data_IF_516317574422
#
_entry.id   IF_516317574422
#
_cell.length_a   1.000
_cell.length_b   1.000
_cell.length_c   1.000
_cell.angle_alpha   90.00
_cell.angle_beta   90.00
_cell.angle_gamma   90.00
#
_symmetry.space_group_name_H-M   'P 1'
#
loop_
_entity.id
_entity.type
_entity.pdbx_description
1 polymer ?
#
# COMPACT_ATOMS: atom_id res chain seq x y z
N UNK A 1 0.63 -12.92 -3.11
CA UNK A 1 2.11 -13.47 -3.44
C UNK A 1 2.01 -13.44 -5.36
N UNK A 2 3.74 -13.22 -5.15
CA UNK A 2 3.64 -13.71 -6.79
C UNK A 2 4.84 -14.18 -7.11
N UNK A 3 6.04 -14.21 -6.33
CA UNK A 3 7.24 -14.66 -6.51
C UNK A 3 7.89 -14.44 -4.85
N UNK A 4 8.55 -16.02 -4.41
CA UNK A 4 9.50 -15.88 -3.66
C UNK A 4 10.98 -16.10 -4.00
N UNK A 5 11.83 -15.26 -4.14
CA UNK A 5 13.27 -15.84 -4.79
C UNK A 5 13.86 -17.11 -4.32
N UNK A 6 13.19 -17.45 -3.06
CA UNK A 6 14.14 -18.63 -3.03
C UNK A 6 13.36 -20.16 -3.52
N UNK A 7 12.22 -19.93 -4.61
CA UNK A 7 11.64 -21.04 -4.90
C UNK A 7 12.45 -21.69 -6.17
N UNK A 8 12.55 -22.69 -6.13
CA UNK A 8 13.07 -23.62 -7.23
C UNK A 8 12.46 -23.25 -8.70
N UNK A 9 12.76 -23.24 -9.39
CA UNK A 9 12.54 -22.78 -10.86
C UNK A 9 11.51 -24.06 -11.28
N UNK A 10 10.10 -23.82 -11.66
CA UNK A 10 9.20 -24.96 -12.45
C UNK A 10 9.43 -24.70 -13.60
N UNK A 11 9.32 -26.25 -14.01
CA UNK A 11 9.60 -27.05 -15.60
C UNK A 11 8.22 -27.27 -15.78
N UNK A 12 7.61 -27.46 -16.93
CA UNK A 12 6.49 -27.97 -18.11
C UNK A 12 7.18 -28.93 -18.80
N UNK A 13 7.30 -30.01 -19.46
CA UNK A 13 8.15 -30.56 -20.14
C UNK A 13 6.65 -31.60 -20.71
N UNK A 14 6.95 -31.22 -22.18
CA UNK A 14 5.99 -31.86 -23.33
C UNK A 14 6.35 -32.15 -24.49
N UNK A 15 6.08 -33.15 -24.63
CA UNK A 15 6.89 -34.33 -25.46
C UNK A 15 6.04 -35.73 -25.80
N UNK A 16 5.20 -36.07 -27.11
CA UNK A 16 4.29 -37.21 -27.25
C UNK A 16 5.78 -38.20 -26.64
N UNK A 17 6.39 -38.08 -27.07
CA UNK A 17 7.71 -39.03 -26.74
C UNK A 17 7.72 -39.37 -25.43
N UNK A 18 7.45 -40.49 -24.83
CA UNK A 18 7.44 -40.70 -23.02
C UNK A 18 8.58 -41.04 -23.00
N UNK A 19 9.75 -41.66 -23.24
CA UNK A 19 11.31 -41.55 -23.00
C UNK A 19 11.97 -40.00 -22.99
N UNK A 20 11.41 -39.40 -23.68
CA UNK A 20 12.29 -37.94 -23.65
C UNK A 20 11.21 -36.96 -22.36
N UNK A 21 10.23 -37.34 -22.11
CA UNK A 21 9.73 -37.09 -21.39
C UNK A 21 10.19 -37.30 -20.00
N UNK A 22 10.15 -38.91 -19.73
CA UNK A 22 10.88 -39.40 -18.32
C UNK A 22 12.08 -39.09 -18.11
N UNK A 23 13.16 -39.14 -19.13
CA UNK A 23 14.19 -38.43 -19.19
C UNK A 23 14.92 -37.15 -19.38
N UNK A 24 13.81 -36.27 -19.54
CA UNK A 24 14.07 -34.48 -19.11
C UNK A 24 13.97 -34.55 -17.92
N UNK A 25 12.46 -35.21 -17.41
CA UNK A 25 11.81 -34.96 -16.02
C UNK A 25 12.98 -35.44 -15.03
N UNK A 26 13.28 -36.41 -14.85
CA UNK A 26 14.44 -37.05 -13.91
C UNK A 26 15.83 -36.26 -13.68
N UNK A 27 15.91 -35.87 -15.16
CA UNK A 27 17.85 -34.87 -15.49
C UNK A 27 17.11 -34.11 -14.70
N UNK A 28 16.46 -33.10 -15.35
CA UNK A 28 16.09 -31.69 -14.53
C UNK A 28 15.44 -31.94 -13.05
N UNK A 29 15.28 -32.96 -12.69
CA UNK A 29 14.80 -33.14 -10.77
C UNK A 29 15.93 -33.12 -10.22
N UNK A 30 17.16 -33.54 -10.73
CA UNK A 30 18.26 -34.13 -10.20
C UNK A 30 19.22 -32.56 -10.21
N UNK A 31 18.82 -31.69 -11.13
CA UNK A 31 19.36 -30.47 -11.06
C UNK A 31 18.74 -29.56 -10.47
N UNK A 32 17.56 -29.84 -9.72
CA UNK A 32 17.13 -28.74 -8.40
C UNK A 32 15.87 -28.04 -8.98
N UNK A 33 15.63 -28.71 -10.35
CA UNK A 33 14.40 -28.03 -10.45
C UNK A 33 12.87 -28.49 -10.39
N UNK A 34 11.25 -27.90 -10.35
CA UNK A 34 10.74 -28.52 -9.59
C UNK A 34 9.80 -28.49 -11.46
N UNK A 35 10.04 -30.38 -11.37
CA UNK A 35 9.03 -31.23 -13.04
C UNK A 35 7.73 -31.51 -13.25
N UNK A 36 7.14 -30.86 -13.84
CA UNK A 36 6.28 -31.67 -14.21
C UNK A 36 5.92 -32.15 -16.17
N UNK A 37 6.21 -33.33 -15.94
CA UNK A 37 6.40 -33.94 -17.56
C UNK A 37 4.74 -34.52 -18.09
N UNK A 38 4.50 -34.32 -19.33
CA UNK A 38 2.99 -35.00 -19.92
C UNK A 38 3.45 -35.07 -21.53
N UNK A 39 2.70 -36.26 -21.84
CA UNK A 39 2.79 -36.74 -23.37
C UNK A 39 1.46 -36.48 -24.19
N UNK A 40 0.84 -35.62 -23.35
CA UNK A 40 -0.28 -35.24 -24.02
C UNK A 40 -0.24 -33.34 -23.93
N UNK A 41 -0.18 -32.85 -24.92
CA UNK A 41 -0.16 -31.22 -24.98
C UNK A 41 -1.59 -30.91 -24.37
N UNK A 42 -2.56 -31.44 -24.73
CA UNK A 42 -4.20 -30.92 -24.21
C UNK A 42 -3.95 -30.69 -22.59
N UNK A 43 -3.96 -32.39 -22.24
CA UNK A 43 -3.42 -32.47 -20.48
C UNK A 43 -2.25 -31.37 -19.87
N UNK A 44 -1.39 -31.12 -20.71
CA UNK A 44 -0.17 -30.02 -19.99
C UNK A 44 -0.90 -28.47 -20.06
N UNK A 45 -2.09 -28.51 -21.13
CA UNK A 45 -2.62 -27.14 -21.10
C UNK A 45 -3.57 -27.12 -20.17
N UNK A 46 -3.99 -27.99 -19.85
CA UNK A 46 -5.14 -28.08 -18.22
C UNK A 46 -4.37 -27.99 -17.34
N UNK A 47 -3.20 -28.94 -17.26
CA UNK A 47 -2.33 -28.33 -15.67
C UNK A 47 -1.81 -26.65 -16.15
N UNK A 48 -1.44 -26.35 -16.72
CA UNK A 48 -0.73 -25.01 -16.94
C UNK A 48 -1.85 -24.05 -16.72
N UNK A 49 -3.58 -24.49 -16.93
CA UNK A 49 -4.39 -23.82 -16.40
C UNK A 49 -4.90 -23.52 -15.38
N UNK A 50 -4.70 -24.54 -14.39
CA UNK A 50 -4.55 -24.50 -12.78
C UNK A 50 -3.47 -24.05 -12.23
N UNK A 51 -1.98 -23.93 -12.63
CA UNK A 51 -0.82 -23.98 -11.90
C UNK A 51 0.13 -23.19 -13.02
N UNK A 52 0.62 -22.49 -13.00
CA UNK A 52 1.44 -21.36 -14.26
C UNK A 52 3.00 -22.21 -13.76
N UNK A 53 3.43 -22.27 -14.66
CA UNK A 53 5.02 -22.82 -14.75
C UNK A 53 6.08 -21.60 -15.52
N UNK A 54 7.50 -21.41 -15.01
CA UNK A 54 8.46 -20.59 -15.17
C UNK A 54 8.48 -21.11 -16.28
N UNK A 55 9.12 -21.89 -16.91
CA UNK A 55 9.73 -22.55 -17.97
C UNK A 55 8.80 -23.75 -17.92
N UNK A 56 8.87 -23.50 -19.75
CA UNK A 56 8.16 -24.66 -20.62
C UNK A 56 9.21 -25.57 -21.68
N UNK A 57 9.35 -26.67 -21.88
CA UNK A 57 10.03 -27.14 -22.90
C UNK A 57 9.11 -27.71 -23.77
N UNK A 58 8.76 -27.54 -24.84
CA UNK A 58 7.73 -28.36 -25.44
C UNK A 58 7.91 -28.99 -26.98
N UNK A 59 7.91 -30.20 -27.20
CA UNK A 59 7.71 -30.23 -28.44
C UNK A 59 7.57 -29.37 -29.64
N UNK A 60 7.57 -28.90 -30.66
CA UNK A 60 7.44 -28.36 -32.07
C UNK A 60 6.01 -29.68 -32.86
N UNK A 61 5.72 -30.53 -32.45
CA UNK A 61 5.30 -31.58 -33.38
C UNK A 61 4.65 -32.41 -32.44
N UNK A 62 3.77 -32.63 -32.39
CA UNK A 62 3.10 -33.35 -31.40
C UNK A 62 1.42 -33.52 -31.87
N UNK A 63 0.89 -35.08 -31.58
CA UNK A 63 -0.79 -35.42 -31.77
C UNK A 63 -1.66 -34.49 -31.20
N UNK A 64 -2.45 -34.25 -31.59
CA UNK A 64 -3.51 -33.44 -31.27
C UNK A 64 -3.62 -31.48 -30.99
N UNK A 65 -2.17 -31.42 -30.77
CA UNK A 65 -1.83 -29.94 -30.71
C UNK A 65 -0.41 -30.02 -31.11
N UNK A 66 -0.37 -28.51 -31.92
CA UNK A 66 1.47 -28.44 -31.66
C UNK A 66 2.10 -27.68 -31.02
N UNK A 67 2.84 -27.66 -30.65
CA UNK A 67 3.95 -26.93 -29.12
C UNK A 67 3.86 -25.62 -29.88
N UNK A 68 3.23 -24.78 -31.17
CA UNK A 68 3.05 -23.41 -31.77
C UNK A 68 1.71 -23.13 -31.34
N UNK A 69 0.48 -23.90 -31.21
CA UNK A 69 -0.75 -23.13 -30.95
C UNK A 69 -0.65 -23.72 -29.47
N UNK A 70 0.26 -24.83 -28.57
CA UNK A 70 0.67 -24.38 -26.62
C UNK A 70 1.01 -23.24 -26.53
N UNK A 71 2.00 -22.53 -27.19
CA UNK A 71 2.49 -21.50 -27.02
C UNK A 71 1.54 -20.22 -27.19
N UNK A 72 0.29 -20.19 -28.05
CA UNK A 72 -0.66 -19.24 -28.71
C UNK A 72 -1.73 -19.18 -27.53
N UNK A 73 -1.80 -20.43 -26.67
CA UNK A 73 -2.97 -20.77 -25.84
C UNK A 73 -1.70 -20.54 -24.13
N UNK A 74 -0.93 -20.25 -24.13
CA UNK A 74 -0.25 -20.10 -23.22
C UNK A 74 0.03 -18.54 -22.95
N UNK A 75 0.52 -18.01 -24.06
CA UNK A 75 0.30 -16.48 -24.41
C UNK A 75 -0.53 -15.47 -23.88
N UNK A 76 -2.03 -16.13 -24.51
CA UNK A 76 -3.25 -15.13 -24.31
C UNK A 76 -3.54 -15.35 -22.97
N UNK A 77 -3.05 -16.41 -22.08
CA UNK A 77 -2.94 -16.27 -20.60
C UNK A 77 -2.07 -15.66 -19.45
N UNK A 78 -0.80 -15.26 -20.02
CA UNK A 78 0.46 -15.12 -19.44
C UNK A 78 1.83 -14.46 -20.41
N UNK A 79 2.77 -13.61 -20.13
CA UNK A 79 3.51 -12.88 -21.03
C UNK A 79 4.74 -13.61 -20.77
N UNK A 80 4.78 -14.47 -19.02
CA UNK A 80 6.27 -14.34 -18.28
C UNK A 80 6.41 -15.21 -18.44
N UNK A 81 5.83 -16.52 -18.46
CA UNK A 81 6.26 -17.97 -18.41
C UNK A 81 7.48 -17.99 -19.53
N UNK A 82 8.80 -18.24 -19.95
CA UNK A 82 9.88 -18.64 -20.72
C UNK A 82 9.31 -20.35 -21.31
N UNK A 83 9.41 -20.13 -23.19
CA UNK A 83 9.15 -21.34 -23.91
C UNK A 83 10.21 -21.61 -24.53
N UNK A 84 10.76 -22.66 -24.13
CA UNK A 84 11.79 -23.94 -25.19
C UNK A 84 10.97 -24.98 -26.34
N UNK A 85 11.25 -24.60 -27.35
CA UNK A 85 10.80 -25.22 -28.16
C UNK A 85 11.73 -26.29 -28.87
N UNK A 86 12.17 -27.45 -28.61
CA UNK A 86 12.45 -28.98 -29.43
C UNK A 86 12.25 -29.03 -30.78
N UNK A 87 13.15 -29.57 -31.25
CA UNK A 87 12.44 -29.54 -33.17
C UNK A 87 13.83 -30.61 -34.11
N UNK A 88 13.04 -31.31 -34.42
CA UNK A 88 13.59 -32.44 -35.41
C UNK A 88 13.91 -32.26 -36.93
N UNK A 89 13.40 -31.07 -36.80
CA UNK A 89 13.53 -30.77 -38.47
C UNK A 89 14.19 -29.50 -38.64
N UNK A 90 15.76 -29.56 -39.37
CA UNK A 90 16.12 -28.64 -39.89
C UNK A 90 15.49 -27.17 -41.03
N UNK A 91 14.62 -27.72 -41.36
CA UNK A 91 14.32 -27.28 -42.43
C UNK A 91 13.37 -26.30 -41.55
N UNK A 92 12.61 -26.09 -41.20
CA UNK A 92 11.60 -25.01 -40.29
C UNK A 92 12.08 -23.56 -40.26
N UNK A 93 13.06 -23.14 -40.85
CA UNK A 93 13.14 -21.58 -40.95
C UNK A 93 12.06 -21.05 -40.29
N UNK A 94 11.05 -21.32 -41.15
CA UNK A 94 9.23 -20.86 -41.58
C UNK A 94 8.80 -20.47 -40.56
N UNK A 95 8.72 -21.54 -39.87
CA UNK A 95 7.94 -21.47 -38.82
C UNK A 95 7.95 -21.06 -37.46
N UNK A 96 9.72 -20.99 -37.27
CA UNK A 96 10.64 -20.62 -36.20
C UNK A 96 10.52 -18.87 -36.32
N UNK A 97 10.93 -18.55 -37.46
CA UNK A 97 10.54 -17.15 -38.02
C UNK A 97 9.19 -16.70 -37.05
N UNK A 98 8.21 -17.10 -37.52
CA UNK A 98 6.82 -16.72 -37.09
C UNK A 98 6.59 -16.64 -35.55
N UNK A 99 7.33 -17.46 -34.86
CA UNK A 99 7.07 -17.23 -33.10
C UNK A 99 8.37 -17.11 -32.63
N UNK A 100 9.51 -16.84 -33.21
CA UNK A 100 10.54 -16.25 -32.76
C UNK A 100 10.75 -14.99 -31.64
N UNK A 101 9.79 -13.96 -31.62
CA UNK A 101 9.06 -13.43 -30.75
C UNK A 101 8.63 -13.54 -29.44
N UNK A 102 8.15 -15.15 -28.98
CA UNK A 102 7.49 -15.42 -28.35
C UNK A 102 7.95 -16.75 -27.79
N UNK A 103 9.21 -17.00 -28.03
CA UNK A 103 9.79 -18.44 -27.17
C UNK A 103 10.98 -17.62 -27.16
N UNK A 104 11.68 -18.75 -25.54
CA UNK A 104 12.90 -17.78 -25.42
C UNK A 104 14.01 -18.30 -26.24
N UNK A 105 14.18 -19.82 -26.44
CA UNK A 105 14.91 -20.21 -27.36
C UNK A 105 14.31 -21.42 -28.34
N UNK A 106 15.06 -22.14 -28.92
CA UNK A 106 14.80 -23.62 -29.73
C UNK A 106 16.07 -24.71 -29.66
N UNK A 107 15.94 -26.10 -29.11
CA UNK A 107 16.82 -26.63 -28.98
C UNK A 107 16.62 -27.96 -30.30
N UNK A 108 17.41 -28.15 -31.06
CA UNK A 108 17.01 -29.44 -32.36
C UNK A 108 17.18 -30.68 -31.53
N UNK A 109 16.21 -31.43 -31.85
CA UNK A 109 16.41 -32.91 -31.58
C UNK A 109 17.72 -33.80 -32.91
N UNK A 110 18.15 -34.39 -32.94
CA UNK A 110 18.30 -35.07 -31.50
C UNK A 110 19.64 -34.18 -30.91
N UNK A 111 19.56 -34.28 -29.42
CA UNK A 111 20.35 -33.44 -28.81
C UNK A 111 20.91 -33.87 -27.28
N UNK A 112 22.21 -33.45 -26.75
CA UNK A 112 22.88 -34.27 -25.58
C UNK A 112 21.72 -33.29 -24.11
N UNK A 113 22.02 -34.26 -22.91
CA UNK A 113 21.15 -33.55 -22.29
C UNK A 113 22.31 -32.42 -21.70
N UNK A 114 23.39 -32.07 -21.68
CA UNK A 114 24.63 -31.13 -21.83
C UNK A 114 24.25 -29.60 -22.29
N UNK A 115 23.39 -29.66 -23.46
CA UNK A 115 22.63 -28.95 -24.70
C UNK A 115 21.41 -28.11 -23.76
N UNK A 116 20.50 -29.28 -23.68
CA UNK A 116 19.22 -28.43 -23.02
C UNK A 116 19.72 -27.90 -21.30
N UNK A 117 20.35 -28.73 -20.98
CA UNK A 117 20.64 -28.14 -19.23
C UNK A 117 21.09 -26.68 -19.54
N UNK A 118 21.97 -26.78 -20.39
CA UNK A 118 22.92 -25.18 -20.75
C UNK A 118 21.86 -24.36 -21.51
N UNK A 119 20.43 -24.63 -22.03
CA UNK A 119 19.53 -23.38 -22.51
C UNK A 119 18.71 -23.27 -21.23
N UNK A 120 18.43 -24.70 -20.63
CA UNK A 120 17.38 -24.49 -19.22
C UNK A 120 17.92 -23.00 -18.09
N UNK A 121 19.29 -23.59 -17.82
CA UNK A 121 20.14 -23.16 -17.26
C UNK A 121 20.36 -21.58 -17.03
N UNK A 122 20.30 -21.13 -18.43
CA UNK A 122 20.36 -19.63 -18.82
C UNK A 122 18.81 -18.96 -18.82
N UNK A 123 17.84 -19.94 -18.98
CA UNK A 123 16.51 -19.26 -18.64
C UNK A 123 16.25 -19.13 -17.25
N UNK A 124 16.81 -20.32 -16.54
CA UNK A 124 16.68 -19.99 -14.90
C UNK A 124 16.97 -19.03 -14.28
N UNK A 125 18.50 -18.94 -14.67
CA UNK A 125 19.27 -17.75 -14.34
C UNK A 125 18.72 -16.58 -14.96
N UNK A 126 17.89 -16.18 -15.36
CA UNK A 126 17.14 -14.99 -16.14
C UNK A 126 15.98 -15.11 -15.16
N UNK A 127 14.92 -15.77 -15.08
CA UNK A 127 13.82 -15.89 -14.39
C UNK A 127 14.41 -15.69 -12.97
N UNK A 128 15.60 -16.23 -12.12
CA UNK A 128 16.17 -15.99 -10.71
C UNK A 128 16.45 -14.22 -10.98
N UNK A 129 17.45 -14.08 -11.79
CA UNK A 129 17.84 -12.46 -11.93
C UNK A 129 16.58 -11.43 -11.87
N UNK A 130 15.43 -12.13 -12.62
CA UNK A 130 14.37 -11.05 -12.48
C UNK A 130 13.84 -11.11 -11.32
N UNK A 131 13.54 -11.77 -10.92
CA UNK A 131 12.90 -11.85 -9.44
C UNK A 131 13.03 -11.24 -8.05
N UNK A 132 14.76 -11.61 -8.36
CA UNK A 132 15.71 -10.63 -7.66
C UNK A 132 15.24 -9.32 -7.65
N UNK A 133 15.67 -9.10 -9.00
CA UNK A 133 15.44 -7.25 -9.33
C UNK A 133 13.89 -6.97 -8.85
N UNK A 134 13.11 -7.86 -9.10
CA UNK A 134 11.68 -7.26 -8.27
C UNK A 134 11.51 -7.25 -6.86
N UNK A 135 12.46 -8.26 -6.24
CA UNK A 135 12.03 -8.16 -4.77
C UNK A 135 12.91 -7.12 -4.47
N UNK A 136 14.36 -6.54 -4.80
CA UNK A 136 14.92 -5.54 -4.74
C UNK A 136 14.09 -4.15 -4.56
N UNK A 137 13.35 -3.97 -5.59
CA UNK A 137 12.60 -3.02 -6.29
C UNK A 137 11.41 -2.85 -4.95
N UNK A 138 10.94 -4.48 -4.31
CA UNK A 138 9.64 -3.95 -3.93
C UNK A 138 10.29 -3.65 -2.34
N UNK A 139 11.78 -4.11 -2.35
CA UNK A 139 11.95 -3.66 -0.63
C UNK A 139 12.90 -2.21 -1.00
N UNK A 140 13.39 -1.42 -2.31
CA UNK A 140 13.44 0.00 -2.16
C UNK A 140 12.11 0.46 -2.11
N UNK A 141 10.91 0.08 -2.81
CA UNK A 141 9.69 0.67 -2.52
C UNK A 141 9.38 1.13 -1.45
N UNK A 142 9.16 -0.67 -0.03
CA UNK A 142 9.10 -0.35 1.17
C UNK A 142 9.76 0.60 2.06
N UNK A 143 11.25 0.45 1.21
CA UNK A 143 11.85 1.68 2.72
C UNK A 143 11.57 3.04 2.49
N UNK A 144 11.48 3.02 1.28
CA UNK A 144 10.78 4.63 1.20
C UNK A 144 9.46 5.26 1.42
N UNK A 145 8.57 4.06 1.87
CA UNK A 145 7.16 4.11 2.33
C UNK A 145 7.52 4.77 3.54
N UNK A 146 8.53 3.97 4.31
CA UNK A 146 8.84 3.84 5.57
C UNK A 146 9.43 5.10 6.25
N UNK A 147 10.64 5.49 5.29
CA UNK A 147 11.60 6.83 5.68
C UNK A 147 10.07 8.33 5.30
N UNK A 148 9.53 7.82 4.71
CA UNK A 148 8.46 8.77 4.32
C UNK A 148 7.18 8.98 5.40
N UNK A 149 6.86 8.26 6.03
CA UNK A 149 6.08 8.10 6.96
C UNK A 149 6.87 8.57 8.19
N UNK A 150 7.60 8.00 8.56
CA UNK A 150 8.62 8.66 9.76
C UNK A 150 8.92 10.16 9.49
N UNK A 151 8.84 10.78 8.30
CA UNK A 151 9.53 11.86 8.18
C UNK A 151 7.93 13.50 8.25
N UNK A 152 7.01 12.58 7.88
CA UNK A 152 5.34 12.72 7.59
C UNK A 152 5.29 13.27 9.09
N UNK A 153 5.17 12.19 9.99
CA UNK A 153 5.15 12.23 11.62
C UNK A 153 6.10 12.79 12.14
N UNK A 154 7.44 13.44 12.30
CA UNK A 154 7.95 14.30 12.28
C UNK A 154 7.88 15.87 12.02
N UNK A 155 7.40 15.82 11.17
CA UNK A 155 6.76 17.03 10.41
C UNK A 155 5.28 17.71 11.34
N UNK A 156 4.56 16.45 11.61
CA UNK A 156 3.31 16.60 12.66
C UNK A 156 4.05 16.87 13.88
N UNK A 157 4.91 16.36 14.48
CA UNK A 157 5.16 16.23 16.02
C UNK A 157 5.86 17.97 15.91
N UNK A 158 6.61 18.67 15.22
CA UNK A 158 6.80 20.19 14.95
C UNK A 158 5.89 21.16 14.72
N UNK A 159 5.19 20.64 13.85
CA UNK A 159 4.23 21.75 13.45
C UNK A 159 3.00 21.72 14.14
N UNK A 160 2.28 20.62 14.66
CA UNK A 160 0.86 20.63 15.56
C UNK A 160 1.70 21.02 16.89
N UNK A 161 1.07 21.97 17.83
CA UNK A 161 1.34 22.26 19.16
C UNK A 161 0.56 21.59 19.84
N UNK A 162 -0.92 21.29 19.47
CA UNK A 162 -2.12 20.45 20.05
C UNK A 162 -1.73 18.95 20.52
N UNK A 163 -1.68 18.50 21.29
CA UNK A 163 -1.18 17.14 21.48
C UNK A 163 -2.63 16.11 20.71
N UNK A 164 -4.02 16.83 21.43
CA UNK A 164 -4.69 15.85 20.71
C UNK A 164 -5.15 15.75 19.23
N UNK A 165 -5.16 17.13 18.22
CA UNK A 165 -4.81 17.01 17.27
C UNK A 165 -3.87 16.55 16.64
N UNK A 166 -2.86 16.57 17.22
CA UNK A 166 -0.98 15.99 16.99
C UNK A 166 -1.49 14.31 16.47
N UNK A 167 -1.69 13.86 17.69
CA UNK A 167 -1.99 12.37 17.54
C UNK A 167 -3.11 11.89 16.83
N UNK A 168 -3.94 12.36 16.65
CA UNK A 168 -5.13 12.41 15.68
C UNK A 168 -4.06 12.07 14.53
N UNK A 169 -3.77 12.85 13.91
CA UNK A 169 -2.63 13.14 12.54
C UNK A 169 -2.15 11.93 12.81
N UNK A 170 -1.09 11.59 13.95
CA UNK A 170 0.33 10.85 13.56
C UNK A 170 -1.21 9.27 13.18
N UNK A 171 -1.77 9.12 14.12
CA UNK A 171 -2.80 7.72 14.01
C UNK A 171 -3.19 7.47 12.39
N UNK A 172 -3.36 8.81 11.89
CA UNK A 172 -4.10 8.80 11.06
C UNK A 172 -3.29 8.35 9.29
N UNK A 173 -1.99 9.17 9.52
CA UNK A 173 -0.94 8.77 8.88
C UNK A 173 -0.26 7.27 8.86
N UNK A 174 -0.66 6.94 10.23
CA UNK A 174 0.08 5.32 10.52
C UNK A 174 -1.07 4.16 9.45
N UNK A 175 -1.88 4.70 9.89
CA UNK A 175 -3.36 3.86 9.19
C UNK A 175 -3.26 4.04 7.66
N UNK A 176 -3.04 5.26 7.00
CA UNK A 176 -2.87 5.49 5.68
C UNK A 176 -1.59 4.80 4.92
N UNK A 177 -0.47 5.14 5.61
CA UNK A 177 0.85 4.75 4.98
C UNK A 177 1.28 3.07 5.00
N UNK A 178 0.95 2.27 6.27
CA UNK A 178 1.35 1.52 5.91
C UNK A 178 -0.19 0.45 6.36
N UNK A 179 -0.86 0.60 5.51
CA UNK A 179 -2.55 -0.20 5.41
C UNK A 179 -2.49 -1.12 6.63
N UNK A 180 -2.43 0.18 7.83
CA UNK A 180 -2.89 -0.51 9.38
C UNK A 180 -4.30 -0.20 9.42
N UNK A 181 -4.87 -1.81 9.64
CA UNK A 181 -6.27 -1.64 9.80
C UNK A 181 -6.95 -1.02 11.30
N UNK A 182 -6.35 -1.02 12.00
CA UNK A 182 -6.35 -0.13 13.59
C UNK A 182 -5.22 0.04 14.28
N UNK A 183 -5.05 1.51 14.86
CA UNK A 183 -4.12 1.65 16.09
C UNK A 183 -4.31 2.03 17.10
N UNK A 184 -4.04 2.22 18.51
CA UNK A 184 -4.20 2.79 19.24
C UNK A 184 -3.35 3.55 20.80
N UNK A 185 -3.31 5.04 20.83
CA UNK A 185 -2.28 5.16 22.29
C UNK A 185 -3.23 4.97 23.64
N UNK A 186 -2.03 4.62 24.37
CA UNK A 186 -2.34 4.46 25.47
C UNK A 186 -1.33 5.57 26.67
N UNK A 187 -2.08 5.74 27.42
CA UNK A 187 -1.38 6.95 27.99
C UNK A 187 -1.30 6.82 29.76
N UNK A 188 0.01 6.43 29.93
CA UNK A 188 -0.38 6.64 31.98
C UNK A 188 -1.05 7.28 32.45
N UNK A 189 -1.86 7.26 33.10
CA UNK A 189 -2.55 7.46 34.25
C UNK A 189 -2.20 7.24 35.40
N UNK A 190 -1.61 8.63 36.54
CA UNK A 190 -1.01 8.41 37.39
C UNK A 190 -1.77 7.94 38.83
N UNK A 191 -3.31 9.02 38.40
CA UNK A 191 -4.36 8.84 39.31
C UNK A 191 -5.04 7.27 39.40
N UNK A 192 -5.01 6.62 38.11
CA UNK A 192 -5.72 5.58 38.16
C UNK A 192 -4.65 4.25 38.68
N UNK A 193 -3.27 4.26 38.24
CA UNK A 193 -2.17 4.04 38.11
C UNK A 193 -2.27 2.55 37.44
N UNK A 194 -2.95 3.15 35.97
CA UNK A 194 -2.79 2.14 34.97
C UNK A 194 -2.70 2.95 33.77
N UNK A 195 -2.15 2.51 32.18
CA UNK A 195 -2.58 2.91 31.01
C UNK A 195 -3.76 3.18 30.42
N UNK A 196 -4.31 4.08 29.79
CA UNK A 196 -5.66 4.02 29.45
C UNK A 196 -5.51 4.63 28.39
N UNK A 197 -6.31 3.92 27.34
CA UNK A 197 -6.59 4.51 25.98
C UNK A 197 -7.25 5.93 26.03
N UNK A 198 -6.46 6.50 25.31
CA UNK A 198 -6.16 7.95 24.48
C UNK A 198 -7.10 8.66 22.97
N UNK A 199 -6.40 8.26 22.09
CA UNK A 199 -6.91 8.05 21.04
C UNK A 199 -6.37 6.70 19.92
N UNK A 200 -7.45 6.35 19.30
CA UNK A 200 -7.73 5.15 18.31
C UNK A 200 -8.00 5.54 17.27
N UNK A 201 -7.96 4.87 16.15
CA UNK A 201 -7.87 4.86 14.78
C UNK A 201 -8.86 3.06 14.38
N UNK A 202 -9.91 2.89 13.72
CA UNK A 202 -10.27 1.78 12.82
C UNK A 202 -10.17 0.49 14.25
N UNK A 203 -9.84 1.12 15.81
CA UNK A 203 -10.27 -0.26 16.83
C UNK A 203 -11.44 0.00 17.05
N UNK A 204 -12.13 -0.90 17.31
CA UNK A 204 -13.31 -1.48 17.52
C UNK A 204 -14.04 -0.44 18.45
N UNK A 205 -14.99 -0.06 17.61
CA UNK A 205 -16.23 0.64 18.55
C UNK A 205 -16.66 0.44 19.53
N UNK A 206 -16.44 -0.62 19.98
CA UNK A 206 -16.89 -1.99 20.90
C UNK A 206 -15.89 -1.48 22.40
N UNK A 207 -14.67 -1.34 22.04
CA UNK A 207 -13.65 -0.92 23.00
C UNK A 207 -14.22 0.24 23.98
N UNK A 208 -14.98 0.09 24.88
CA UNK A 208 -15.88 1.31 25.56
C UNK A 208 -14.81 2.61 25.87
N UNK A 209 -14.89 3.62 25.54
CA UNK A 209 -14.04 4.72 26.32
C UNK A 209 -13.17 4.48 27.66
N UNK A 210 -12.19 4.54 27.91
CA UNK A 210 -11.35 4.06 29.24
C UNK A 210 -10.75 2.77 29.47
N UNK A 211 -10.91 1.96 28.38
CA UNK A 211 -10.39 0.70 27.85
C UNK A 211 -8.71 0.85 28.77
N UNK A 212 -8.43 0.13 29.09
CA UNK A 212 -6.83 0.30 30.13
C UNK A 212 -6.50 -0.55 30.59
N UNK A 213 -4.81 -0.75 31.30
CA UNK A 213 -4.29 -1.96 31.40
C UNK A 213 -3.33 -1.30 32.23
N UNK A 214 -2.91 -2.40 33.94
CA UNK A 214 -1.86 -2.46 34.27
C UNK A 214 -0.31 -2.69 33.55
N UNK A 215 0.64 -1.78 34.24
CA UNK A 215 2.03 -2.78 33.88
C UNK A 215 2.74 -4.10 34.14
N UNK A 216 1.52 -4.83 34.71
CA UNK A 216 1.71 -5.92 35.08
C UNK A 216 0.71 -6.80 34.49
N UNK A 217 -0.44 -6.63 33.35
CA UNK A 217 -1.09 -7.10 32.72
C UNK A 217 -0.64 -8.39 31.07
N UNK A 218 -1.78 -9.15 31.34
CA UNK A 218 -1.07 -10.02 30.21
C UNK A 218 -2.41 -10.19 29.16
N UNK A 219 -2.01 -9.97 27.83
CA UNK A 219 -2.71 -10.37 26.79
C UNK A 219 -2.42 -11.98 26.17
N UNK A 220 -3.04 -12.57 26.02
CA UNK A 220 -3.35 -13.69 25.33
C UNK A 220 -2.41 -14.60 26.34
N UNK A 221 -1.93 -14.76 27.30
CA UNK A 221 -1.05 -15.20 28.10
C UNK A 221 0.46 -14.71 27.95
N UNK A 222 0.75 -13.53 27.44
CA UNK A 222 1.74 -12.76 27.29
C UNK A 222 2.09 -11.63 28.39
N UNK A 223 2.66 -11.21 29.35
CA UNK A 223 2.91 -10.30 29.58
C UNK A 223 3.65 -8.98 28.73
N UNK A 224 2.76 -7.92 29.21
CA UNK A 224 3.28 -6.45 28.44
C UNK A 224 4.79 -6.07 29.28
N UNK A 225 5.82 -5.34 28.51
CA UNK A 225 6.86 -5.30 28.40
C UNK A 225 7.20 -3.87 28.53
N UNK A 226 7.31 -3.35 29.60
CA UNK A 226 7.77 -1.81 29.78
C UNK A 226 8.78 -1.15 28.92
N UNK A 227 9.79 -2.14 28.19
CA UNK A 227 11.34 -2.02 27.89
C UNK A 227 10.90 -1.99 26.24
N UNK A 228 10.17 -3.46 25.69
CA UNK A 228 10.66 -4.35 24.53
C UNK A 228 9.12 -4.06 24.32
N UNK A 229 9.20 -4.22 22.71
CA UNK A 229 8.01 -4.26 22.16
C UNK A 229 7.20 -5.94 22.22
N UNK A 230 6.04 -5.83 22.34
CA UNK A 230 5.29 -7.11 23.07
C UNK A 230 4.47 -7.52 21.55
N UNK A 231 5.06 -8.34 20.80
CA UNK A 231 4.01 -9.23 19.75
C UNK A 231 3.36 -10.24 20.44
N UNK A 232 2.56 -10.06 19.58
CA UNK A 232 1.48 -11.65 19.93
C UNK A 232 0.44 -11.39 18.65
N UNK A 233 0.35 -12.78 18.37
CA UNK A 233 -0.22 -13.45 16.83
C UNK A 233 -1.68 -14.29 17.47
N UNK A 234 -2.79 -14.67 16.96
CA UNK A 234 -3.94 -15.07 17.18
C UNK A 234 -4.25 -16.12 17.66
N UNK A 235 -4.34 -16.20 19.20
CA UNK A 235 -4.26 -17.40 19.76
C UNK A 235 -5.65 -18.02 19.08
N UNK A 236 -5.69 -19.50 19.04
CA UNK A 236 -6.48 -20.48 18.44
C UNK A 236 -7.68 -20.72 19.50
N UNK A 237 -7.70 -20.19 20.81
CA UNK A 237 -8.42 -19.94 21.67
C UNK A 237 -9.11 -18.79 21.85
N UNK A 238 -8.75 -17.75 20.51
CA UNK A 238 -9.52 -16.63 20.86
C UNK A 238 -8.54 -15.23 21.45
N UNK A 239 -8.87 -13.85 21.53
CA UNK A 239 -8.20 -12.84 22.39
C UNK A 239 -8.45 -12.98 23.82
N UNK A 240 -7.66 -13.08 24.70
CA UNK A 240 -7.47 -12.78 26.45
C UNK A 240 -7.36 -12.01 26.89
N UNK A 241 -7.48 -10.70 27.59
CA UNK A 241 -7.10 -9.47 28.45
C UNK A 241 -7.17 -10.13 30.08
N UNK A 242 -6.35 -10.17 30.73
CA UNK A 242 -6.18 -10.33 32.02
C UNK A 242 -7.58 -11.85 32.52
N UNK A 243 -6.76 -12.23 31.52
CA UNK A 243 -7.96 -13.41 31.79
C UNK A 243 -9.50 -13.40 31.70
N UNK A 244 -9.44 -12.55 31.21
CA UNK A 244 -11.49 -12.32 30.05
C UNK A 244 -11.08 -12.57 29.04
N UNK A 245 -11.99 -12.82 28.35
CA UNK A 245 -12.42 -13.18 26.61
C UNK A 245 -12.52 -11.90 26.29
N UNK A 246 -11.71 -11.28 25.13
CA UNK A 246 -12.04 -10.24 24.36
C UNK A 246 -13.46 -10.78 23.11
N UNK A 247 -14.44 -10.30 23.40
CA UNK A 247 -15.73 -10.32 22.55
C UNK A 247 -15.19 -9.42 21.18
N UNK A 248 -14.67 -9.80 20.45
CA UNK A 248 -13.92 -9.39 18.79
C UNK A 248 -14.91 -9.38 17.44
N UNK A 249 -15.80 -8.85 16.97
CA UNK A 249 -16.52 -8.96 15.62
C UNK A 249 -15.56 -8.75 14.16
N UNK A 250 -14.58 -8.64 14.28
CA UNK A 250 -13.80 -8.25 13.43
C UNK A 250 -12.35 -9.68 13.18
N UNK A 251 -11.86 -10.23 12.59
CA UNK A 251 -10.75 -11.38 12.61
C UNK A 251 -9.49 -10.49 12.87
N UNK A 252 -9.07 -9.89 13.88
CA UNK A 252 -7.65 -9.83 14.67
C UNK A 252 -6.43 -11.05 14.64
N UNK A 253 -5.42 -11.07 13.65
CA UNK A 253 -4.50 -11.72 13.38
C UNK A 253 -3.64 -11.57 14.14
N UNK A 254 -3.04 -10.82 14.63
CA UNK A 254 -2.29 -10.25 15.23
C UNK A 254 -2.36 -9.01 15.84
N UNK A 255 -1.22 -8.45 17.06
CA UNK A 255 -1.01 -7.23 17.83
C UNK A 255 0.37 -7.21 18.31
N UNK A 256 0.47 -5.86 18.25
CA UNK A 256 2.23 -5.83 18.65
C UNK A 256 2.01 -4.07 19.80
N UNK A 257 2.28 -4.36 20.69
CA UNK A 257 2.38 -3.35 21.63
C UNK A 257 3.40 -2.65 22.00
N UNK A 258 3.57 -1.33 22.03
CA UNK A 258 5.16 -1.27 21.97
C UNK A 258 5.18 0.38 23.15
N UNK A 259 6.19 -0.25 23.85
CA UNK A 259 6.22 1.26 25.08
C UNK A 259 6.61 1.80 24.74
N UNK A 260 6.35 3.29 24.68
CA UNK A 260 6.38 4.58 24.46
C UNK A 260 7.50 5.10 25.71
N UNK A 261 9.00 5.21 25.46
CA UNK A 261 9.82 5.67 26.48
C UNK A 261 9.88 7.31 26.07
N UNK A 262 10.16 7.70 27.25
CA UNK A 262 10.57 9.36 27.69
C UNK A 262 10.84 9.03 28.57
N UNK A 263 12.61 9.91 28.93
CA UNK A 263 13.43 10.02 29.88
C UNK A 263 13.89 8.68 30.69
N UNK A 264 13.82 7.34 30.42
CA UNK A 264 13.68 6.46 30.66
C UNK A 264 12.54 6.02 31.35
N UNK A 265 11.40 6.24 31.48
CA UNK A 265 10.28 5.60 31.84
C UNK A 265 9.12 5.44 30.52
N UNK A 266 9.00 4.30 30.90
CA UNK A 266 7.44 4.23 29.67
C UNK A 266 6.28 4.91 30.32
N UNK A 267 6.08 6.22 29.30
CA UNK A 267 4.49 6.98 29.56
C UNK A 267 3.72 6.70 28.96
N UNK A 268 3.71 5.49 28.17
CA UNK A 268 2.61 5.04 27.49
C UNK A 268 2.80 3.59 26.40
N UNK A 269 1.61 3.72 25.68
CA UNK A 269 2.05 1.89 24.11
C UNK A 269 1.54 3.00 23.36
N UNK A 270 2.28 2.18 21.94
CA UNK A 270 1.33 2.37 20.98
C UNK A 270 0.69 1.02 20.53
N UNK A 271 -0.11 0.84 20.56
CA UNK A 271 -0.59 -0.45 19.98
C UNK A 271 -1.21 -0.39 18.56
N UNK A 272 -0.37 -1.30 17.62
CA UNK A 272 -0.65 -1.69 16.74
C UNK A 272 -1.74 -3.11 16.53
N UNK A 273 -2.54 -3.10 15.52
CA UNK A 273 -3.70 -4.09 15.46
C UNK A 273 -4.37 -4.58 14.20
N UNK A 274 -4.21 -5.74 13.79
CA UNK A 274 -4.70 -6.30 12.78
C UNK A 274 -3.45 -5.54 11.40
N UNK A 275 -1.70 -5.43 11.76
CA UNK A 275 -1.29 -5.15 10.36
C UNK A 275 -0.72 -6.41 9.33
N UNK A 276 -1.75 -6.87 8.67
CA UNK A 276 -1.50 -7.54 7.46
C UNK A 276 -0.41 -8.31 7.45
N UNK A 277 -0.05 -8.07 5.94
CA UNK A 277 0.87 -8.45 5.12
C UNK A 277 2.39 -8.48 5.58
N UNK A 278 2.25 -7.56 6.74
CA UNK A 278 3.78 -6.68 7.54
C UNK A 278 4.53 -8.00 8.19
N UNK A 279 3.93 -9.19 8.63
CA UNK A 279 4.50 -9.49 9.98
C UNK A 279 5.14 -10.88 9.38
N UNK A 280 5.52 -10.78 7.67
CA UNK A 280 6.55 -11.50 7.31
C UNK A 280 7.84 -11.29 7.44
N UNK A 281 8.06 -9.71 8.20
CA UNK A 281 9.45 -9.45 8.32
C UNK A 281 8.82 -8.82 10.22
N UNK A 282 8.84 -9.46 11.54
CA UNK A 282 8.50 -9.54 12.50
C UNK A 282 9.61 -7.93 12.47
N UNK A 283 10.92 -8.36 12.78
CA UNK A 283 12.01 -7.82 13.35
C UNK A 283 11.89 -6.24 12.55
N UNK A 284 11.58 -5.74 11.63
CA UNK A 284 11.72 -4.69 10.89
C UNK A 284 10.59 -3.54 11.01
N UNK A 285 9.68 -4.14 11.49
CA UNK A 285 7.75 -3.73 11.77
C UNK A 285 8.01 -3.04 12.92
N UNK A 286 8.68 -4.15 13.67
CA UNK A 286 8.37 -3.72 15.25
C UNK A 286 9.60 -2.77 15.30
N UNK A 287 10.96 -2.79 14.72
CA UNK A 287 11.77 -1.11 14.78
C UNK A 287 11.16 0.00 13.98
N UNK A 288 10.54 -0.20 12.65
CA UNK A 288 9.73 0.97 12.43
C UNK A 288 9.27 1.71 13.61
N UNK A 289 7.97 1.00 13.93
CA UNK A 289 7.03 1.60 15.04
C UNK A 289 7.80 2.03 16.49
N UNK A 290 9.06 1.33 16.55
CA UNK A 290 9.41 1.67 18.27
C UNK A 290 10.26 2.76 17.76
N UNK A 291 10.63 3.28 16.82
CA UNK A 291 11.30 4.77 16.28
C UNK A 291 9.91 5.68 16.20
N UNK A 292 9.18 4.92 15.88
CA UNK A 292 7.65 5.85 15.99
C UNK A 292 7.37 6.38 17.43
N UNK A 293 6.85 5.36 18.09
CA UNK A 293 7.21 5.31 19.70
C UNK A 293 8.02 6.05 20.36
N UNK A 294 9.36 6.28 19.78
CA UNK A 294 10.50 7.05 20.66
C UNK A 294 9.68 8.56 19.69
N UNK A 295 9.48 8.85 18.53
CA UNK A 295 9.31 10.41 18.02
C UNK A 295 8.09 11.03 18.83
N UNK A 296 6.61 10.53 19.02
CA UNK A 296 5.91 10.85 19.74
C UNK A 296 6.07 11.16 21.19
N UNK A 297 6.81 10.22 21.79
CA UNK A 297 7.51 10.55 23.67
C UNK A 297 7.10 11.86 23.97
N UNK A 298 7.67 12.64 23.56
CA UNK A 298 7.54 13.71 23.99
C UNK A 298 6.34 14.55 23.83
N UNK A 299 5.35 13.94 23.23
CA UNK A 299 4.16 15.00 23.36
C UNK A 299 3.33 14.50 24.29
N UNK A 300 3.56 13.09 24.99
CA UNK A 300 2.80 12.77 26.22
C UNK A 300 3.19 13.14 27.58
N UNK A 301 4.58 14.40 27.73
CA UNK A 301 4.98 15.20 28.55
C UNK A 301 4.65 16.82 28.40
N UNK A 302 3.72 17.13 27.47
CA UNK A 302 3.58 18.71 27.49
C UNK A 302 2.26 19.39 28.02
N UNK A 303 1.65 18.55 28.67
CA UNK A 303 0.25 18.83 29.53
C UNK A 303 0.86 19.28 30.99
N UNK A 304 1.50 20.34 31.18
CA UNK A 304 1.27 20.98 32.30
C UNK A 304 2.00 22.38 31.87
N UNK A 305 2.40 23.36 31.17
CA UNK A 305 1.94 24.43 31.49
C UNK A 305 1.21 25.75 30.04
N UNK A 306 0.14 25.95 30.59
CA UNK A 306 -0.66 26.94 29.68
C UNK A 306 1.00 27.76 29.05
N UNK A 307 0.03 28.58 28.29
CA UNK A 307 0.75 29.82 27.25
C UNK A 307 2.05 29.17 26.29
N UNK A 308 1.72 28.78 25.38
CA UNK A 308 1.80 29.39 23.92
C UNK A 308 1.34 28.91 23.01
N UNK A 309 0.58 29.85 22.42
CA UNK A 309 -0.04 29.71 21.52
C UNK A 309 0.90 30.62 20.52
N UNK A 310 2.26 29.83 19.53
CA UNK A 310 2.61 30.36 18.61
C UNK A 310 2.02 30.34 17.31
N UNK A 311 1.62 31.27 16.72
CA UNK A 311 0.68 31.32 15.67
C UNK A 311 1.36 29.91 14.34
N UNK A 312 -0.03 29.12 14.20
CA UNK A 312 0.25 28.32 12.88
C UNK A 312 0.54 28.83 11.94
N UNK A 313 1.96 29.03 11.29
CA UNK A 313 1.88 29.72 9.84
C UNK A 313 1.72 28.80 9.27
N UNK A 314 0.40 28.64 8.10
CA UNK A 314 0.24 27.90 7.00
C UNK A 314 0.89 27.36 5.82
N UNK A 315 2.69 27.97 6.26
CA UNK A 315 3.22 27.02 5.22
C UNK A 315 3.74 25.75 5.46
N UNK A 316 3.29 25.49 6.55
CA UNK A 316 4.59 24.31 7.08
C UNK A 316 3.82 22.78 6.96
N UNK A 317 2.27 22.82 6.76
CA UNK A 317 1.24 22.07 6.10
C UNK A 317 1.09 21.02 5.00
N UNK A 318 2.47 21.42 4.69
CA UNK A 318 2.69 20.83 2.76
C UNK A 318 2.86 19.70 2.44
N UNK A 319 3.92 19.16 3.79
CA UNK A 319 4.83 17.89 3.12
C UNK A 319 3.84 16.63 2.78
N UNK A 320 3.00 16.45 4.33
CA UNK A 320 2.43 15.24 4.11
C UNK A 320 1.32 14.75 2.95
N UNK A 321 1.14 15.90 2.45
CA UNK A 321 0.31 16.15 1.20
C UNK A 321 0.50 15.21 0.27
N UNK A 322 2.02 15.26 -0.10
CA UNK A 322 2.58 14.64 -1.28
C UNK A 322 2.52 13.19 -0.98
N UNK A 323 2.58 12.38 -0.09
CA UNK A 323 2.09 10.59 -0.51
C UNK A 323 1.35 10.38 -1.12
N UNK A 324 0.26 10.80 -0.65
CA UNK A 324 -1.37 10.76 -0.98
C UNK A 324 -1.37 11.15 -2.30
N UNK A 325 -0.74 11.98 -3.13
CA UNK A 325 -0.88 12.57 -4.59
C UNK A 325 0.00 11.53 -4.60
N UNK A 326 1.01 10.84 -4.82
CA UNK A 326 1.88 9.96 -5.44
C UNK A 326 1.16 8.79 -5.51
N UNK A 327 0.85 8.09 -4.59
CA UNK A 327 0.21 7.23 -4.49
C UNK A 327 -0.81 7.16 -5.71
N UNK A 328 -1.98 7.93 -5.12
CA UNK A 328 -3.49 8.08 -6.36
C UNK A 328 -2.54 8.24 -7.87
N UNK A 329 -1.57 8.82 -8.08
CA UNK A 329 -1.10 9.27 -8.99
C UNK A 329 -0.40 7.87 -10.07
N UNK A 330 0.08 7.25 -9.05
CA UNK A 330 0.64 5.82 -9.34
C UNK A 330 -0.39 5.14 -9.63
N UNK A 331 -1.48 4.93 -9.04
CA UNK A 331 -2.66 3.96 -9.06
C UNK A 331 -3.28 3.95 -10.09
N UNK A 332 -3.50 5.29 -10.60
CA UNK A 332 -4.23 6.10 -12.07
C UNK A 332 -2.83 6.54 -13.72
N UNK A 333 -1.65 6.06 -12.95
CA UNK A 333 -0.82 6.15 -14.17
C UNK A 333 -0.73 4.78 -15.11
N UNK A 334 -1.08 3.81 -14.99
CA UNK A 334 -1.39 2.58 -16.02
C UNK A 334 -2.61 3.04 -16.56
N UNK A 335 -2.97 4.06 -16.45
CA UNK A 335 -4.44 4.53 -17.52
C UNK A 335 -4.42 5.29 -18.60
N UNK A 336 -4.88 5.76 -19.53
CA UNK A 336 -4.23 5.88 -20.72
C UNK A 336 -5.33 7.47 -20.92
N UNK A 337 -6.09 7.52 -20.20
CA UNK A 337 -6.66 9.17 -19.15
C UNK A 337 -6.87 9.08 -17.93
N UNK A 338 -6.67 10.27 -17.40
CA UNK A 338 -7.11 10.33 -16.04
C UNK A 338 -6.58 11.67 -15.81
N UNK A 339 -7.93 12.14 -14.65
CA UNK A 339 -7.64 13.93 -13.93
C UNK A 339 -7.56 13.34 -12.66
N UNK A 340 -7.54 14.48 -12.25
CA UNK A 340 -7.28 14.94 -10.74
C UNK A 340 -8.09 15.85 -10.39
N UNK A 341 -8.68 15.94 -8.92
CA UNK A 341 -9.47 17.39 -8.47
C UNK A 341 -8.69 17.54 -6.91
N UNK A 342 -7.87 18.56 -6.97
CA UNK A 342 -7.93 18.91 -5.24
C UNK A 342 -8.51 19.78 -4.88
N UNK A 343 -9.53 19.70 -3.64
CA UNK A 343 -9.96 20.04 -3.36
C UNK A 343 -9.44 21.12 -1.55
N UNK A 344 -9.22 22.36 -1.24
CA UNK A 344 -9.04 22.19 -0.04
C UNK A 344 -10.11 23.34 0.66
N UNK A 345 -10.61 22.87 1.99
CA UNK A 345 -10.83 24.18 2.69
C UNK A 345 -10.09 25.18 3.12
N UNK A 346 -10.63 26.49 3.38
CA UNK A 346 -9.65 27.34 3.84
C UNK A 346 -10.26 28.26 4.62
N UNK A 347 -10.00 28.69 6.02
CA UNK A 347 -10.77 28.90 6.77
C UNK A 347 -10.74 30.42 6.70
N UNK A 348 -11.05 31.34 7.71
CA UNK A 348 -11.07 32.96 7.01
C UNK A 348 -9.61 33.46 8.20
N UNK A 349 -8.85 34.73 7.68
CA UNK A 349 -7.99 35.26 7.61
C UNK A 349 -8.43 35.85 9.12
N UNK A 350 -8.37 35.80 10.36
CA UNK A 350 -8.41 36.59 11.47
C UNK A 350 -7.20 37.83 11.78
N UNK A 351 -7.46 38.70 11.43
CA UNK A 351 -6.68 39.83 11.58
C UNK A 351 -6.48 40.10 13.09
N UNK A 352 -5.94 39.46 14.01
CA UNK A 352 -5.16 39.87 14.67
C UNK A 352 -6.28 40.96 15.92
N UNK A 353 -7.98 40.48 16.48
CA UNK A 353 -8.50 40.77 17.41
C UNK A 353 -8.77 39.21 17.94
N UNK A 354 -8.96 39.53 19.15
CA UNK A 354 -9.20 38.59 19.96
C UNK A 354 -10.46 37.63 19.91
N UNK A 355 -10.15 36.39 19.45
CA UNK A 355 -11.67 35.44 19.78
C UNK A 355 -12.64 36.11 19.61
N UNK A 356 -13.79 35.80 18.81
CA UNK A 356 -14.88 36.32 18.51
C UNK A 356 -15.74 35.04 17.70
N UNK A 357 -15.62 33.71 18.48
CA UNK A 357 -16.95 32.96 17.97
C UNK A 357 -17.00 32.56 16.74
N UNK A 358 -15.81 31.92 16.05
CA UNK A 358 -15.89 31.09 14.66
C UNK A 358 -16.47 29.90 15.19
N UNK A 359 -17.64 28.77 14.46
CA UNK A 359 -18.00 28.34 14.97
C UNK A 359 -17.25 26.87 14.29
N UNK A 360 -17.17 26.17 15.35
CA UNK A 360 -15.92 24.51 14.85
C UNK A 360 -16.60 24.03 14.15
N UNK A 361 -15.93 23.85 12.53
CA UNK A 361 -16.79 23.09 11.60
C UNK A 361 -16.02 21.40 11.00
N UNK A 362 -17.34 20.21 11.62
CA UNK A 362 -17.01 19.20 11.29
C UNK A 362 -16.42 18.57 9.69
N UNK A 363 -15.19 19.19 9.45
CA UNK A 363 -14.47 18.77 8.22
C UNK A 363 -14.99 17.76 7.21
N UNK A 364 -15.00 16.43 8.15
CA UNK A 364 -15.57 15.23 7.68
C UNK A 364 -16.90 15.42 7.34
N UNK A 365 -17.78 16.10 7.68
CA UNK A 365 -19.23 16.14 7.38
C UNK A 365 -19.46 16.96 6.13
N UNK A 366 -18.37 17.89 6.09
CA UNK A 366 -18.44 18.40 5.19
C UNK A 366 -17.95 17.83 3.41
N UNK A 367 -16.75 16.94 3.69
CA UNK A 367 -16.28 15.99 2.67
C UNK A 367 -16.82 15.14 2.27
N UNK A 368 -17.88 14.35 3.28
CA UNK A 368 -19.11 13.07 3.47
C UNK A 368 -19.89 13.90 2.40
N UNK A 369 -20.18 14.95 2.12
CA UNK A 369 -21.43 15.75 1.54
C UNK A 369 -21.06 15.68 0.14
N UNK A 370 -19.58 15.41 -0.26
CA UNK A 370 -18.82 15.68 -1.40
C UNK A 370 -18.59 14.04 -2.06
N UNK A 371 -18.37 13.46 -1.27
CA UNK A 371 -17.99 11.49 -2.21
C UNK A 371 -18.99 11.03 -2.91
N UNK A 372 -20.25 11.78 -2.69
CA UNK A 372 -21.45 10.98 -3.88
C UNK A 372 -21.42 11.72 -4.86
N UNK A 373 -20.40 13.18 -5.42
CA UNK A 373 -20.72 13.68 -6.66
C UNK A 373 -19.21 12.56 -6.96
N UNK A 374 -18.79 12.04 -6.79
CA UNK A 374 -17.14 11.46 -7.37
C UNK A 374 -17.45 9.96 -7.13
N UNK A 375 -18.77 9.15 -7.68
CA UNK A 375 -19.43 7.85 -7.48
C UNK A 375 -19.04 7.29 -8.56
N UNK A 376 -18.54 5.97 -8.63
CA UNK A 376 -18.52 5.24 -9.86
C UNK A 376 -16.83 4.45 -10.02
N UNK A 377 -17.65 3.09 -10.62
CA UNK A 377 -15.89 2.70 -11.41
C UNK A 377 -14.89 4.04 -11.92
N UNK A 378 -13.27 3.63 -11.15
CA UNK A 378 -12.24 4.12 -12.21
C UNK A 378 -12.51 5.39 -10.98
N UNK A 379 -12.97 5.67 -9.80
CA UNK A 379 -12.81 6.88 -8.93
C UNK A 379 -11.90 6.32 -8.01
N UNK A 380 -10.86 7.15 -7.35
CA UNK A 380 -10.70 7.38 -6.48
C UNK A 380 -10.69 8.45 -5.78
N UNK A 381 -11.12 8.49 -3.88
CA UNK A 381 -10.55 9.61 -3.18
C UNK A 381 -10.26 9.12 -1.99
N UNK A 382 -9.32 10.56 -1.36
CA UNK A 382 -8.29 10.27 -0.23
C UNK A 382 -8.61 11.60 0.09
N UNK A 383 -8.99 11.61 1.61
CA UNK A 383 -8.82 12.79 2.28
C UNK A 383 -8.16 13.28 3.39
N UNK A 384 -7.66 14.13 3.53
CA UNK A 384 -6.34 14.33 4.21
C UNK A 384 -6.31 15.64 4.77
N UNK A 385 -7.06 16.01 6.62
CA UNK A 385 -7.77 16.99 6.86
C UNK A 385 -8.50 18.04 6.29
N UNK A 386 -7.95 19.20 6.09
CA UNK A 386 -8.54 20.22 5.23
C UNK A 386 -9.15 20.15 3.89
N UNK A 387 -8.26 18.57 3.25
CA UNK A 387 -7.83 18.53 1.99
C UNK A 387 -8.50 17.45 1.68
N UNK A 388 -9.67 17.03 0.06
CA UNK A 388 -9.72 16.09 -0.41
C UNK A 388 -9.20 16.08 -1.62
N UNK A 389 -8.78 15.11 -2.29
CA UNK A 389 -8.06 14.37 -3.24
C UNK A 389 -8.75 13.09 -4.24
N UNK A 390 -8.91 13.47 -5.54
CA UNK A 390 -9.91 12.63 -6.35
C UNK A 390 -9.12 12.19 -7.44
N UNK A 391 -9.33 11.06 -7.67
CA UNK A 391 -8.67 11.17 -8.72
C UNK A 391 -9.70 10.22 -9.79
N UNK A 392 -9.91 10.24 -11.10
CA UNK A 392 -11.33 9.83 -11.75
C UNK A 392 -10.70 9.35 -13.04
N UNK A 393 -10.90 8.09 -13.39
CA UNK A 393 -10.55 7.18 -15.28
C UNK A 393 -11.36 8.06 -15.84
N UNK A 394 -10.85 8.36 -17.52
CA UNK A 394 -11.69 8.10 -18.69
C UNK A 394 -12.85 9.73 -18.24
N UNK A 395 -12.79 10.18 -17.24
CA UNK A 395 -13.66 11.35 -17.28
C UNK A 395 -13.20 12.41 -18.48
N UNK A 396 -14.29 13.14 -19.39
CA UNK A 396 -13.76 14.36 -20.04
C UNK A 396 -14.00 15.86 -19.51
N UNK A 397 -13.55 16.94 -19.95
CA UNK A 397 -13.31 17.79 -18.87
C UNK A 397 -14.67 18.21 -18.81
N UNK A 398 -15.82 18.29 -19.68
CA UNK A 398 -17.03 19.10 -19.28
C UNK A 398 -17.53 17.95 -18.04
N UNK A 399 -17.33 16.45 -17.45
CA UNK A 399 -17.68 15.82 -16.65
C UNK A 399 -17.07 16.38 -15.87
N UNK A 400 -16.14 16.48 -15.60
CA UNK A 400 -15.21 17.11 -14.41
C UNK A 400 -15.30 18.42 -14.33
N UNK A 401 -15.66 19.37 -15.19
CA UNK A 401 -16.35 20.82 -14.18
C UNK A 401 -17.57 20.98 -14.46
N UNK A 402 -18.39 20.11 -14.46
CA UNK A 402 -19.98 19.72 -13.91
C UNK A 402 -20.09 18.75 -12.38
N UNK A 403 -19.07 17.95 -12.52
CA UNK A 403 -18.49 17.80 -10.55
C UNK A 403 -17.95 18.29 -10.03
N UNK A 404 -16.47 19.21 -10.58
CA UNK A 404 -15.92 20.57 -9.69
C UNK A 404 -17.38 21.60 -9.28
N UNK A 405 -18.33 22.24 -9.81
CA UNK A 405 -19.34 23.00 -9.51
C UNK A 405 -20.20 22.38 -8.75
N UNK A 406 -20.85 20.79 -9.16
CA UNK A 406 -21.39 20.24 -7.96
C UNK A 406 -20.72 20.05 -6.60
N UNK A 407 -19.85 19.61 -6.34
CA UNK A 407 -18.62 19.35 -5.66
C UNK A 407 -18.48 21.31 -4.45
N UNK A 408 -18.10 22.17 -5.22
CA UNK A 408 -18.44 23.19 -4.83
C UNK A 408 -19.77 23.54 -4.11
N UNK A 409 -20.58 23.59 -4.85
CA UNK A 409 -21.94 24.08 -4.06
C UNK A 409 -22.63 23.22 -3.06
N UNK A 410 -22.25 21.70 -2.99
CA UNK A 410 -22.39 21.10 -1.90
C UNK A 410 -21.53 21.53 -0.58
N UNK A 411 -19.99 21.99 -0.94
CA UNK A 411 -19.24 22.34 0.43
C UNK A 411 -20.04 23.52 1.25
N UNK A 412 -20.39 24.53 0.22
CA UNK A 412 -20.84 25.87 0.53
C UNK A 412 -22.11 25.38 1.24
N UNK A 413 -23.01 24.79 0.78
CA UNK A 413 -24.07 24.38 1.43
C UNK A 413 -24.01 23.88 2.94
N UNK A 414 -23.11 22.57 2.59
CA UNK A 414 -22.44 22.04 4.31
C UNK A 414 -21.78 22.84 5.25
N UNK A 415 -21.11 23.89 4.49
CA UNK A 415 -20.40 25.40 5.17
C UNK A 415 -21.56 26.03 6.04
N UNK A 416 -22.41 26.35 5.16
CA UNK A 416 -23.61 27.66 5.96
C UNK A 416 -24.59 26.65 6.56
N UNK A 417 -24.92 24.96 6.63
CA UNK A 417 -25.56 24.61 7.26
C UNK A 417 -24.66 24.52 8.68
N UNK A 418 -23.35 24.04 9.00
CA UNK A 418 -22.65 24.21 10.12
C UNK A 418 -22.28 25.58 10.87
N UNK A 419 -22.34 26.77 9.85
CA UNK A 419 -21.42 27.59 10.66
C UNK A 419 -22.41 28.93 10.57
N UNK A 420 -23.56 29.20 10.08
CA UNK A 420 -24.53 29.71 9.29
C UNK A 420 -24.11 30.66 7.93
N UNK A 421 -24.73 31.62 7.50
CA UNK A 421 -24.37 32.61 6.80
C UNK A 421 -23.29 33.28 7.10
N UNK A 422 -22.14 33.43 6.41
CA UNK A 422 -21.14 34.41 6.24
C UNK A 422 -19.61 34.13 7.21
N UNK A 423 -19.73 32.64 7.32
CA UNK A 423 -18.19 32.21 8.12
C UNK A 423 -17.00 32.31 7.74
N UNK A 424 -17.01 32.90 6.35
CA UNK A 424 -15.57 33.64 5.91
C UNK A 424 -14.71 32.01 5.39
N UNK A 425 -15.37 30.96 5.56
CA UNK A 425 -14.72 29.68 5.04
C UNK A 425 -14.76 29.45 3.30
N UNK A 426 -13.85 29.15 2.47
CA UNK A 426 -13.99 29.27 1.33
C UNK A 426 -13.79 27.90 0.75
N UNK A 427 -13.85 27.19 0.06
CA UNK A 427 -13.07 26.12 -0.94
C UNK A 427 -12.01 26.63 -2.05
N UNK A 428 -10.88 26.30 -2.13
CA UNK A 428 -9.72 26.36 -3.30
C UNK A 428 -9.90 24.74 -4.32
N UNK A 429 -10.17 25.30 -5.16
CA UNK A 429 -10.19 23.35 -6.32
C UNK A 429 -9.18 23.93 -7.19
N UNK A 430 -7.96 22.56 -7.52
CA UNK A 430 -7.36 22.70 -8.77
C UNK A 430 -7.74 21.27 -9.26
N UNK A 431 -7.42 21.38 -10.76
CA UNK A 431 -7.41 19.93 -11.37
C UNK A 431 -6.23 20.24 -12.35
N UNK A 432 -5.76 18.80 -12.97
CA UNK A 432 -5.30 18.48 -13.73
C UNK A 432 -5.62 17.34 -14.47
N UNK A 433 -5.43 17.35 -15.26
CA UNK A 433 -6.06 16.57 -16.85
C UNK A 433 -4.37 15.78 -17.30
N UNK A 434 -4.83 14.11 -18.05
CA UNK A 434 -3.70 13.47 -18.08
C UNK A 434 -4.42 12.46 -19.00
N UNK A 435 -3.48 12.70 -20.56
CA UNK A 435 -2.00 13.20 -21.31
C UNK A 435 -2.42 14.57 -21.26
N UNK A 436 -1.30 15.05 -21.28
CA UNK A 436 -1.64 16.57 -22.15
C UNK A 436 0.01 16.75 -22.77
N UNK A 437 -0.16 16.54 -23.40
CA UNK A 437 1.13 16.73 -24.63
C UNK A 437 3.00 16.29 -23.72
N UNK A 438 2.95 14.71 -23.31
CA UNK A 438 4.41 14.35 -23.21
C UNK A 438 4.54 15.13 -22.12
N UNK A 439 3.78 15.55 -21.20
CA UNK A 439 4.34 15.66 -19.54
C UNK A 439 4.42 14.47 -19.04
N UNK A 440 5.12 13.87 -18.05
CA UNK A 440 5.46 12.83 -17.47
C UNK A 440 4.21 12.49 -16.08
N UNK A 441 4.62 11.23 -15.76
CA UNK A 441 4.06 11.08 -14.58
C UNK A 441 4.69 11.91 -13.45
N UNK A 442 6.36 12.14 -13.03
CA UNK A 442 6.68 12.44 -12.31
C UNK A 442 6.38 14.14 -12.38
N UNK A 443 6.16 14.67 -13.71
CA UNK A 443 6.66 16.01 -13.98
C UNK A 443 4.34 16.19 -13.29
N UNK A 444 3.98 15.82 -13.51
CA UNK A 444 2.46 15.75 -12.96
C UNK A 444 2.41 15.85 -11.28
N UNK A 445 3.03 14.89 -10.59
CA UNK A 445 3.01 15.30 -9.14
C UNK A 445 3.88 16.39 -8.59
N UNK A 446 4.53 16.87 -9.52
CA UNK A 446 5.52 18.15 -8.99
C UNK A 446 4.57 19.52 -9.43
N UNK A 447 3.70 19.52 -10.40
CA UNK A 447 2.62 20.56 -10.91
C UNK A 447 1.56 20.05 -9.75
N UNK A 448 1.29 19.00 -9.29
CA UNK A 448 0.44 19.00 -8.45
C UNK A 448 0.90 19.75 -7.04
N UNK A 449 1.78 19.46 -6.77
CA UNK A 449 2.70 19.69 -5.51
C UNK A 449 2.72 21.38 -5.33
N UNK A 450 3.16 21.84 -6.59
CA UNK A 450 3.40 23.11 -6.78
C UNK A 450 1.98 23.93 -6.41
N UNK A 451 0.82 23.30 -6.78
CA UNK A 451 -0.47 23.57 -6.64
C UNK A 451 -1.09 24.01 -5.75
N UNK A 452 -0.67 22.74 -4.85
CA UNK A 452 -0.99 22.74 -3.70
C UNK A 452 -0.20 24.07 -2.59
N UNK A 453 0.85 24.11 -3.16
CA UNK A 453 1.82 25.14 -2.41
C UNK A 453 1.41 26.24 -3.02
N UNK A 454 0.86 26.68 -4.32
CA UNK A 454 0.19 28.25 -4.88
C UNK A 454 -0.67 28.24 -3.87
N UNK A 455 -1.91 27.86 -3.90
CA UNK A 455 -3.14 27.92 -3.51
C UNK A 455 -2.75 28.49 -1.70
N UNK A 456 -2.08 28.00 -1.38
CA UNK A 456 -1.36 28.09 0.06
C UNK A 456 -0.98 29.42 -0.13
N UNK A 457 -0.37 30.36 -1.40
CA UNK A 457 0.76 31.50 -1.50
C UNK A 457 -0.10 32.88 -2.34
N UNK A 458 -1.18 32.48 -2.79
CA UNK A 458 -1.77 32.78 -3.28
C UNK A 458 -3.16 34.35 -2.21
N UNK A 459 -2.59 34.16 -1.61
CA UNK A 459 -2.89 35.48 0.06
C UNK A 459 -2.44 36.66 -0.03
N UNK A 460 -0.75 36.17 -0.72
CA UNK A 460 0.10 37.52 -0.39
C UNK A 460 0.36 38.33 -1.26
N UNK A 461 -0.05 38.28 -2.43
CA UNK A 461 0.00 39.58 -3.41
C UNK A 461 -1.72 39.64 -4.01
N UNK A 462 -1.97 40.74 -3.71
CA UNK A 462 -2.58 41.94 -3.89
C UNK A 462 -1.86 42.46 -5.15
#
# INVERSE_FOLDING_TARGET
MKYNPAEPVSVLVVDDEIYIVDMLTSYLVEHGYIVEGYTNPLEALERYRQKTFDLIVTDLKMDEMSGTELVDQIRQKNADTLIIIMTGFASIQSAIRAIQQEVYDYLQKPFKLAEINAVIGRAAEKLLLQRENEALHRRIDQMLADITLLYDVSNILYQVPAYETAMDMVLDTLSEGIDITSAAIFKYDESEQRFVMTHHRGVWDVLEDGFGFRSDSEVCGKKLSLEDATVISSPASGWWFDGTQLEIETELEHCIMIPVQFQNRTVGYLGIFNAGHLIYEEDETVKLFSVLATQIAPLFNGHNTGTRSEKVSTDRLTVSGHHLIQDTVKSLASFENYSFLLMKLVSPNTTGEEDSGLPEIDIDKVFESVRTVFSGEGVTQRQYFDTLFVGVRNWNLVSLELAQEKARSRIEASLIEHTGEGSGYSVVMATVNFPRDGVSSADLYQLLVNRLMMANNSMIIS
#
